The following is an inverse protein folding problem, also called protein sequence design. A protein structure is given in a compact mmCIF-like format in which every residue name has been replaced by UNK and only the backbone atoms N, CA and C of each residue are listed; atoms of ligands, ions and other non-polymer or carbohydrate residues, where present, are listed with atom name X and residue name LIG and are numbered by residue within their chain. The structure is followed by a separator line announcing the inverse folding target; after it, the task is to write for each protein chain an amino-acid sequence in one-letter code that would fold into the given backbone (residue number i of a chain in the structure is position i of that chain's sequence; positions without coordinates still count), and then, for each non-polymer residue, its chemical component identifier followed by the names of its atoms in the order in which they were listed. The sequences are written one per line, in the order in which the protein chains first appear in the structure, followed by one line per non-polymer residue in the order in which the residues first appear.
data_IF_247162235236
#
_entry.id   IF_247162235236
#
_cell.length_a   1.000
_cell.length_b   1.000
_cell.length_c   1.000
_cell.angle_alpha   90.00
_cell.angle_beta   90.00
_cell.angle_gamma   90.00
#
_symmetry.space_group_name_H-M   'P 1'
#
loop_
_entity.id
_entity.type
_entity.pdbx_description
1 polymer ?
#
# COMPACT_ATOMS: atom_id res chain seq x y z
N UNK A 1 -21.34 -12.40 -0.06
CA UNK A 1 -21.50 -12.37 -1.38
C UNK A 1 -20.27 -12.78 -1.68
N UNK A 2 -19.55 -13.67 -2.23
CA UNK A 2 -18.33 -13.73 -3.64
C UNK A 2 -18.74 -12.84 -4.30
N UNK A 3 -18.53 -11.78 -4.86
CA UNK A 3 -18.54 -11.41 -6.13
C UNK A 3 -17.80 -11.83 -6.65
N UNK A 4 -18.35 -12.06 -7.69
CA UNK A 4 -18.28 -12.61 -9.06
C UNK A 4 -16.88 -11.66 -10.11
N UNK A 5 -16.51 -10.35 -9.50
CA UNK A 5 -15.76 -9.14 -9.98
C UNK A 5 -13.80 -9.74 -9.90
N UNK A 6 -13.09 -9.44 -10.62
CA UNK A 6 -12.12 -9.51 -9.76
C UNK A 6 -11.65 -8.31 -8.93
N UNK A 7 -10.88 -8.08 -7.73
CA UNK A 7 -10.69 -7.33 -7.52
C UNK A 7 -8.93 -6.70 -7.65
N UNK A 8 -9.99 -5.66 -8.84
CA UNK A 8 -8.72 -4.79 -9.55
C UNK A 8 -7.68 -4.10 -8.65
N UNK A 9 -6.55 -3.89 -8.34
CA UNK A 9 -6.06 -2.68 -7.22
C UNK A 9 -6.43 -1.68 -7.85
N UNK A 10 -7.16 -0.84 -6.98
CA UNK A 10 -7.85 0.43 -7.28
C UNK A 10 -6.41 1.90 -6.32
N UNK A 11 -5.71 1.72 -7.25
CA UNK A 11 -4.60 2.98 -6.72
C UNK A 11 -5.70 4.59 -6.48
N UNK A 12 -5.75 4.89 -4.99
CA UNK A 12 -5.85 6.21 -4.99
C UNK A 12 -5.10 7.33 -4.84
N UNK A 13 -3.88 7.32 -4.09
CA UNK A 13 -2.91 7.85 -4.31
C UNK A 13 -1.23 7.46 -4.43
N UNK A 14 -0.46 7.90 -5.25
CA UNK A 14 0.89 7.42 -5.63
C UNK A 14 1.90 8.51 -5.37
N UNK A 15 2.73 8.36 -4.23
CA UNK A 15 4.26 9.39 -4.11
C UNK A 15 5.30 8.61 -4.09
N UNK A 16 6.12 9.16 -4.19
CA UNK A 16 7.71 8.66 -4.34
C UNK A 16 8.35 9.22 -2.83
N UNK A 17 9.01 8.14 -2.16
CA UNK A 17 9.82 8.31 -0.56
C UNK A 17 10.74 7.58 -0.48
N UNK A 18 12.21 7.98 -0.96
CA UNK A 18 13.74 7.71 -0.78
C UNK A 18 13.41 6.96 -2.22
N UNK A 19 13.35 6.83 -3.04
CA UNK A 19 13.32 5.98 -4.35
C UNK A 19 12.67 4.84 -4.05
N UNK A 20 11.45 4.93 -3.53
CA UNK A 20 10.08 3.97 -3.59
C UNK A 20 9.17 4.77 -4.40
N UNK A 21 8.83 4.39 -5.03
CA UNK A 21 7.21 4.81 -5.93
C UNK A 21 6.56 3.90 -4.68
N UNK A 22 5.46 4.34 -3.82
CA UNK A 22 4.62 4.18 -2.80
C UNK A 22 3.05 4.45 -3.33
N UNK A 23 2.34 3.31 -3.90
CA UNK A 23 1.11 3.30 -4.36
C UNK A 23 0.25 2.37 -3.44
N UNK A 24 -0.65 3.41 -3.06
CA UNK A 24 -1.49 3.80 -2.00
C UNK A 24 -3.50 3.09 -2.86
N UNK A 25 -3.79 2.06 -2.35
CA UNK A 25 -4.56 0.72 -2.97
C UNK A 25 -5.64 1.01 -1.72
N UNK A 26 -6.71 1.20 -1.78
CA UNK A 26 -8.15 1.27 -1.27
C UNK A 26 -8.61 0.12 -1.94
N UNK A 27 -9.04 -0.95 -0.60
CA UNK A 27 -10.31 -1.93 -1.08
C UNK A 27 -11.31 -1.93 0.27
N UNK A 28 -12.43 -2.47 0.25
CA UNK A 28 -13.57 -2.24 1.17
C UNK A 28 -13.58 -3.93 1.54
N UNK A 29 -13.51 -4.07 2.89
CA UNK A 29 -14.15 -5.51 3.65
C UNK A 29 -15.40 -5.41 4.34
N UNK A 30 -16.49 -6.11 4.23
CA UNK A 30 -17.66 -5.47 5.06
C UNK A 30 -18.04 -4.35 5.24
N UNK A 31 -17.84 -2.86 4.56
CA UNK A 31 -18.38 -1.87 4.75
C UNK A 31 -16.82 -1.20 5.00
N UNK A 32 -16.16 -1.90 5.60
CA UNK A 32 -14.65 -1.13 6.30
C UNK A 32 -13.89 -1.13 4.84
N UNK A 33 -13.21 0.47 4.71
CA UNK A 33 -12.28 1.08 4.06
C UNK A 33 -11.40 0.08 4.51
N UNK A 34 -9.90 -0.65 3.64
CA UNK A 34 -8.82 -1.61 3.82
C UNK A 34 -7.82 -0.07 3.00
N UNK A 35 -6.60 -0.46 3.23
CA UNK A 35 -5.57 0.44 2.34
C UNK A 35 -4.60 -1.17 2.77
N UNK A 36 -4.06 -1.05 1.33
CA UNK A 36 -2.76 -1.59 0.85
C UNK A 36 -1.91 -0.49 0.68
N UNK A 37 -0.57 -0.79 1.12
CA UNK A 37 0.87 -0.15 0.30
C UNK A 37 1.74 -0.96 -0.44
N UNK A 38 1.78 -0.55 -1.93
CA UNK A 38 2.62 -1.57 -2.54
C UNK A 38 3.78 -0.78 -2.81
N UNK A 39 5.03 -1.07 -2.94
CA UNK A 39 6.57 -0.08 -3.21
C UNK A 39 7.05 -1.18 -4.10
N UNK A 40 7.35 0.38 -5.41
CA UNK A 40 8.21 -0.69 -6.68
C UNK A 40 9.60 0.66 -6.29
N UNK A 41 10.26 -0.05 -6.46
CA UNK A 41 11.90 0.17 -6.83
C UNK A 41 12.80 -0.37 -7.84
N UNK A 42 13.66 0.18 -8.10
CA UNK A 42 14.87 -0.68 -9.44
C UNK A 42 15.14 -1.87 -9.76
N UNK A 43 14.87 -2.45 -8.27
CA UNK A 43 15.15 -4.19 -8.38
C UNK A 43 13.54 -5.12 -7.93
N UNK A 44 12.83 -4.21 -8.01
CA UNK A 44 11.37 -5.02 -8.08
C UNK A 44 10.32 -4.41 -7.29
N UNK A 45 9.43 -5.05 -6.93
CA UNK A 45 7.91 -4.62 -6.04
C UNK A 45 7.83 -5.59 -4.96
N UNK A 46 7.10 -4.97 -4.31
CA UNK A 46 7.05 -5.46 -2.70
C UNK A 46 5.89 -4.70 -2.11
N UNK A 47 5.07 -5.78 -1.43
CA UNK A 47 3.84 -4.84 -0.64
C UNK A 47 4.52 -4.18 0.87
N UNK A 48 4.23 -3.21 0.99
CA UNK A 48 4.97 -2.54 1.87
C UNK A 48 3.84 -2.75 3.71
N UNK A 49 2.81 -2.03 3.18
CA UNK A 49 1.40 -2.67 4.46
C UNK A 49 0.87 -3.31 3.91
N UNK A 50 -0.19 -4.25 4.50
CA UNK A 50 -1.40 -4.70 4.37
C UNK A 50 -2.44 -4.43 5.33
N UNK A 51 -3.57 -4.07 4.34
CA UNK A 51 -5.04 -3.98 5.01
C UNK A 51 -4.93 -3.12 6.20
N UNK A 52 -5.10 -1.92 6.26
CA UNK A 52 -4.98 -1.29 7.40
C UNK A 52 -6.17 -0.23 6.99
N UNK A 53 -6.83 0.01 8.62
CA UNK A 53 -8.30 1.09 8.01
C UNK A 53 -7.95 2.38 8.11
N UNK A 54 -6.67 2.86 8.10
CA UNK A 54 -6.16 4.21 8.26
C UNK A 54 -5.63 4.68 7.23
N UNK A 55 -6.18 5.40 5.98
CA UNK A 55 -4.94 6.06 5.02
C UNK A 55 -3.75 6.78 5.80
N UNK A 56 -4.00 7.18 7.03
CA UNK A 56 -2.96 8.15 7.24
C UNK A 56 -1.94 7.11 8.08
N UNK A 57 -1.93 5.90 8.55
CA UNK A 57 -1.36 4.93 9.07
C UNK A 57 -0.94 4.23 7.67
N UNK A 58 -1.66 4.43 7.37
CA UNK A 58 -1.04 3.24 5.60
C UNK A 58 0.19 3.72 5.24
N UNK A 59 0.21 5.78 5.29
CA UNK A 59 1.61 6.07 4.73
C UNK A 59 2.21 5.97 5.78
N UNK A 60 2.33 6.16 7.53
CA UNK A 60 2.93 6.26 8.32
C UNK A 60 3.98 5.12 7.70
N UNK A 61 3.33 3.93 8.13
CA UNK A 61 3.52 2.30 7.94
C UNK A 61 4.68 2.25 6.61
N UNK A 62 3.91 2.65 5.79
CA UNK A 62 4.95 2.05 4.15
C UNK A 62 6.48 2.74 4.34
N UNK A 63 6.18 4.45 5.24
CA UNK A 63 7.58 5.18 5.33
C UNK A 63 8.14 4.42 6.16
N UNK A 64 7.88 3.78 7.14
CA UNK A 64 8.81 3.10 8.63
C UNK A 64 9.07 2.33 7.54
N UNK A 65 8.63 1.42 6.65
CA UNK A 65 8.93 0.71 5.88
C UNK A 65 10.35 0.19 5.32
N UNK A 66 9.98 1.72 4.30
CA UNK A 66 11.11 2.02 3.67
C UNK A 66 12.43 2.49 4.42
N UNK A 67 12.28 2.99 4.99
CA UNK A 67 13.37 3.60 6.10
C UNK A 67 13.97 2.34 6.93
N UNK A 68 13.45 1.22 7.31
CA UNK A 68 13.98 -0.09 7.84
C UNK A 68 14.61 -1.04 6.99
N UNK A 69 14.16 -0.62 5.71
CA UNK A 69 14.90 -0.95 4.25
C UNK A 69 16.41 -0.57 4.21
N UNK A 70 16.29 0.89 3.98
CA UNK A 70 17.62 1.89 3.79
C UNK A 70 18.57 2.08 5.23
N UNK A 71 18.14 1.07 6.26
CA UNK A 71 18.68 1.02 7.78
C UNK A 71 19.92 0.10 7.58
N UNK A 72 20.82 -0.64 6.29
CA UNK A 72 21.30 -1.21 6.15
C UNK A 72 22.44 -1.04 6.53
#
# INVERSE_FOLDING_TARGET
MLSSEPDYPHVVMSFTYRGFLLELDQSEENGVPLFTVWATYDQGYAVAVTGVVSRREAIYKAKLWVDRRLRV
#
